data_IF_234787465038
#
_entry.id   IF_234787465038
#
_cell.length_a   1.000
_cell.length_b   1.000
_cell.length_c   1.000
_cell.angle_alpha   90.00
_cell.angle_beta   90.00
_cell.angle_gamma   90.00
#
_symmetry.space_group_name_H-M   'P 1'
#
loop_
_entity.id
_entity.type
_entity.pdbx_description
1 polymer ?
#
# COMPACT_ATOMS: atom_id res chain seq x y z
N UNK A 1 -18.27 -3.73 -21.97
CA UNK A 1 -17.57 -2.70 -21.87
C UNK A 1 -16.77 -1.71 -22.60
N UNK A 2 -16.83 -1.15 -23.55
CA UNK A 2 -15.19 -1.09 -24.21
C UNK A 2 -14.42 -0.45 -23.34
N UNK A 3 -12.91 -0.95 -23.49
CA UNK A 3 -11.56 -0.38 -22.67
C UNK A 3 -11.47 0.73 -23.65
N UNK A 4 -11.61 1.77 -23.20
CA UNK A 4 -11.14 3.14 -23.02
C UNK A 4 -9.74 3.80 -22.95
N UNK A 5 -9.20 3.32 -24.03
CA UNK A 5 -7.74 3.36 -24.34
C UNK A 5 -7.49 5.11 -24.26
N UNK A 6 -6.78 5.51 -23.02
CA UNK A 6 -6.81 7.21 -22.90
C UNK A 6 -5.80 7.65 -23.72
N UNK A 7 -6.26 8.39 -24.47
CA UNK A 7 -5.52 9.66 -25.16
C UNK A 7 -5.19 10.96 -24.72
N UNK A 8 -4.02 11.14 -24.12
CA UNK A 8 -3.27 12.00 -23.88
C UNK A 8 -3.77 13.31 -24.19
N UNK A 9 -4.11 15.04 -24.03
CA UNK A 9 -4.45 15.84 -25.22
C UNK A 9 -2.98 16.29 -25.60
N UNK A 10 -2.87 16.79 -26.82
CA UNK A 10 -1.53 16.96 -27.06
C UNK A 10 -1.62 18.56 -27.11
N UNK A 11 -0.42 19.10 -26.63
CA UNK A 11 0.27 20.15 -26.63
C UNK A 11 1.36 20.99 -27.05
N UNK A 12 1.53 20.96 -28.32
CA UNK A 12 2.40 21.80 -29.16
C UNK A 12 3.44 20.59 -29.72
N UNK A 13 3.56 20.72 -31.15
CA UNK A 13 4.18 19.52 -32.38
C UNK A 13 5.46 20.01 -31.93
N UNK A 14 6.59 18.89 -31.14
CA UNK A 14 8.02 18.65 -31.99
C UNK A 14 7.69 16.70 -31.96
N UNK A 15 7.58 16.71 -33.35
CA UNK A 15 8.19 15.13 -33.55
C UNK A 15 9.23 14.42 -32.99
N UNK A 16 9.19 13.70 -31.34
CA UNK A 16 9.74 12.75 -31.76
C UNK A 16 9.55 11.01 -31.66
N UNK A 17 9.83 10.52 -32.18
CA UNK A 17 9.38 9.19 -32.27
C UNK A 17 9.20 8.72 -31.56
N UNK A 18 8.19 7.83 -30.86
CA UNK A 18 7.90 7.10 -29.71
C UNK A 18 7.70 5.61 -30.41
N UNK A 19 8.72 5.27 -30.79
CA UNK A 19 8.74 3.53 -29.89
C UNK A 19 7.56 3.42 -28.99
N UNK A 20 6.76 2.95 -29.64
CA UNK A 20 5.73 1.79 -28.18
C UNK A 20 6.29 0.62 -28.26
N UNK A 21 6.91 0.27 -27.44
CA UNK A 21 7.77 -0.71 -26.43
C UNK A 21 6.20 -1.88 -26.71
N UNK A 22 6.25 -2.68 -27.91
CA UNK A 22 5.41 -3.59 -27.59
C UNK A 22 5.85 -4.92 -25.97
N UNK A 23 5.37 -4.35 -25.49
CA UNK A 23 5.06 -5.39 -23.81
C UNK A 23 4.87 -6.83 -24.41
N UNK A 24 5.81 -7.63 -24.54
CA UNK A 24 5.86 -9.07 -24.41
C UNK A 24 4.65 -9.67 -23.75
N UNK A 25 3.22 -10.10 -24.09
CA UNK A 25 2.80 -11.17 -23.26
C UNK A 25 2.91 -12.17 -22.59
N UNK A 26 2.91 -12.43 -20.95
CA UNK A 26 3.43 -13.16 -20.48
C UNK A 26 2.51 -14.25 -20.01
N UNK A 27 3.33 -15.32 -19.64
CA UNK A 27 2.16 -16.31 -18.76
C UNK A 27 1.51 -15.70 -17.58
N UNK A 28 2.23 -14.60 -16.94
CA UNK A 28 1.40 -14.29 -15.87
C UNK A 28 0.15 -13.19 -16.30
N UNK A 29 0.58 -12.44 -17.44
CA UNK A 29 -0.72 -11.63 -17.94
C UNK A 29 -1.70 -12.13 -18.46
N UNK A 30 -1.35 -13.48 -18.80
CA UNK A 30 -2.93 -14.45 -19.50
C UNK A 30 -3.35 -14.90 -18.15
N UNK A 31 -2.58 -15.41 -17.30
CA UNK A 31 -3.19 -15.90 -15.81
C UNK A 31 -4.35 -15.05 -15.18
N UNK A 32 -3.29 -13.49 -14.87
CA UNK A 32 -4.09 -12.64 -14.21
C UNK A 32 -5.66 -12.34 -14.98
N UNK A 33 -5.91 -12.23 -16.36
CA UNK A 33 -6.73 -11.68 -17.30
C UNK A 33 -7.88 -13.26 -16.55
N UNK A 34 -7.49 -14.14 -16.98
CA UNK A 34 -8.25 -15.80 -16.45
C UNK A 34 -9.06 -15.34 -14.62
N UNK A 35 -8.34 -14.74 -13.79
CA UNK A 35 -8.25 -14.72 -12.29
C UNK A 35 -9.72 -13.29 -12.87
N UNK A 36 -9.26 -12.18 -13.44
CA UNK A 36 -10.23 -11.67 -13.41
C UNK A 36 -11.78 -11.69 -13.85
N UNK A 37 -11.98 -12.81 -14.75
CA UNK A 37 -12.41 -13.29 -15.32
C UNK A 37 -13.39 -14.45 -14.13
N UNK A 38 -12.58 -15.07 -13.54
CA UNK A 38 -13.11 -15.94 -12.25
C UNK A 38 -13.37 -14.88 -11.41
N UNK A 39 -13.41 -13.86 -10.78
CA UNK A 39 -13.69 -12.42 -9.97
C UNK A 39 -14.79 -12.23 -10.22
N UNK A 40 -15.15 -12.13 -11.41
CA UNK A 40 -16.37 -11.18 -12.46
C UNK A 40 -17.64 -12.44 -12.51
N UNK A 41 -17.12 -13.64 -12.07
CA UNK A 41 -18.12 -14.61 -12.56
C UNK A 41 -19.27 -15.00 -11.34
N UNK A 42 -20.29 -15.01 -11.58
CA UNK A 42 -21.67 -15.04 -10.55
C UNK A 42 -21.95 -16.39 -10.21
N UNK A 43 -21.79 -16.39 -8.35
CA UNK A 43 -21.88 -17.78 -8.43
C UNK A 43 -20.50 -18.67 -8.33
N UNK A 44 -19.36 -17.85 -8.11
CA UNK A 44 -17.78 -18.70 -8.64
C UNK A 44 -17.84 -19.67 -8.30
N UNK A 45 -18.12 -20.39 -7.21
CA UNK A 45 -17.77 -21.42 -5.95
C UNK A 45 -18.17 -22.51 -6.53
N UNK A 46 -19.87 -22.17 -7.08
CA UNK A 46 -20.72 -23.46 -7.47
C UNK A 46 -20.63 -23.75 -9.25
N UNK A 47 -19.38 -22.93 -9.79
CA UNK A 47 -19.52 -23.05 -11.36
C UNK A 47 -18.18 -23.07 -11.35
N UNK A 48 -17.25 -23.45 -10.39
CA UNK A 48 -15.27 -23.84 -10.52
C UNK A 48 -15.40 -25.36 -11.33
N UNK A 49 -16.53 -26.70 -11.52
CA UNK A 49 -16.27 -27.42 -12.27
C UNK A 49 -16.70 -27.29 -13.91
N UNK A 50 -17.79 -25.72 -14.17
CA UNK A 50 -17.65 -26.02 -15.13
C UNK A 50 -16.47 -25.36 -16.34
N UNK A 51 -15.90 -24.28 -15.10
CA UNK A 51 -14.92 -23.81 -15.55
C UNK A 51 -13.14 -24.24 -15.46
N UNK A 52 -13.28 -25.68 -14.99
CA UNK A 52 -12.35 -26.60 -14.70
C UNK A 52 -10.83 -26.25 -15.70
N UNK A 53 -11.29 -26.36 -16.82
CA UNK A 53 -9.98 -25.97 -17.62
C UNK A 53 -9.70 -24.38 -17.76
N UNK A 54 -9.95 -23.51 -17.15
CA UNK A 54 -9.62 -22.10 -16.55
C UNK A 54 -9.41 -22.32 -14.72
N UNK A 55 -9.36 -22.59 -14.26
CA UNK A 55 -9.56 -22.98 -12.79
C UNK A 55 -8.29 -23.61 -12.83
N UNK A 56 -7.49 -24.86 -13.85
CA UNK A 56 -6.59 -25.44 -13.37
C UNK A 56 -5.21 -24.82 -13.83
N UNK A 57 -5.27 -24.00 -15.00
CA UNK A 57 -4.54 -23.31 -15.68
C UNK A 57 -3.77 -22.30 -14.68
N UNK A 58 -5.09 -21.48 -14.44
CA UNK A 58 -4.91 -20.47 -13.29
C UNK A 58 -3.89 -21.36 -11.73
N UNK A 59 -4.28 -22.23 -11.22
CA UNK A 59 -4.00 -22.56 -10.17
C UNK A 59 -2.38 -23.31 -10.46
N UNK A 60 -2.27 -23.63 -11.93
CA UNK A 60 -1.00 -24.08 -11.85
C UNK A 60 0.33 -22.76 -12.16
N UNK A 61 -0.44 -22.35 -13.21
CA UNK A 61 0.49 -20.11 -12.99
C UNK A 61 0.53 -20.35 -11.25
N UNK A 62 -0.37 -20.12 -10.66
CA UNK A 62 -0.53 -19.56 -9.13
C UNK A 62 0.86 -20.31 -8.26
N UNK A 63 0.54 -21.96 -8.88
CA UNK A 63 2.17 -22.63 -7.84
C UNK A 63 3.26 -22.53 -8.14
N UNK A 64 3.27 -22.27 -9.71
CA UNK A 64 4.55 -21.74 -10.56
C UNK A 64 5.41 -20.54 -9.91
N UNK A 65 3.88 -18.94 -9.95
CA UNK A 65 4.83 -17.81 -9.19
C UNK A 65 5.02 -18.18 -8.06
N UNK A 66 3.81 -18.52 -7.29
CA UNK A 66 5.05 -18.46 -5.88
C UNK A 66 6.05 -19.51 -5.82
N UNK A 67 6.33 -20.40 -6.04
CA UNK A 67 7.91 -20.87 -6.46
C UNK A 67 8.80 -20.03 -6.60
N UNK A 68 8.46 -19.18 -7.82
CA UNK A 68 9.24 -18.28 -8.74
C UNK A 68 9.37 -17.10 -7.82
N UNK A 69 8.57 -16.72 -7.14
CA UNK A 69 8.69 -15.62 -6.27
C UNK A 69 9.48 -15.54 -4.91
N UNK A 70 9.22 -16.60 -4.13
CA UNK A 70 9.60 -17.20 -2.68
C UNK A 70 10.75 -18.01 -2.54
N UNK A 71 10.11 -19.25 -3.13
CA UNK A 71 11.60 -20.47 -3.05
C UNK A 71 12.54 -20.41 -3.90
N UNK A 72 13.48 -19.69 -4.52
CA UNK A 72 14.36 -19.25 -5.30
C UNK A 72 15.08 -18.22 -4.93
N UNK A 73 16.29 -18.23 -4.92
CA UNK A 73 17.51 -17.66 -4.38
C UNK A 73 17.15 -15.78 -4.97
N UNK A 74 16.88 -15.74 -6.33
CA UNK A 74 16.33 -14.78 -6.72
C UNK A 74 14.76 -14.36 -7.10
N UNK A 75 13.91 -14.15 -6.15
CA UNK A 75 12.37 -13.98 -6.26
C UNK A 75 12.09 -13.23 -7.60
N UNK A 76 11.55 -14.01 -8.59
CA UNK A 76 10.84 -13.23 -9.95
C UNK A 76 10.12 -12.06 -9.56
N UNK A 77 10.67 -10.76 -9.99
CA UNK A 77 10.26 -9.36 -10.52
C UNK A 77 8.17 -9.62 -11.07
N UNK A 78 8.68 -10.77 -11.95
CA UNK A 78 7.01 -10.69 -12.71
C UNK A 78 6.08 -11.78 -11.77
N UNK A 79 6.79 -12.63 -11.06
CA UNK A 79 5.97 -13.10 -10.40
C UNK A 79 5.40 -12.86 -9.19
N UNK A 80 6.53 -11.89 -8.42
CA UNK A 80 5.65 -10.97 -7.53
C UNK A 80 4.78 -10.08 -7.79
N UNK A 81 4.71 -9.16 -9.06
CA UNK A 81 4.04 -8.97 -9.22
C UNK A 81 2.67 -9.36 -9.47
N UNK A 82 2.42 -10.52 -10.21
CA UNK A 82 1.26 -11.19 -10.74
C UNK A 82 0.61 -11.55 -9.12
N UNK A 83 1.38 -11.79 -8.37
CA UNK A 83 1.13 -12.64 -6.77
C UNK A 83 0.82 -11.37 -5.90
N UNK A 84 0.74 -10.40 -6.09
CA UNK A 84 0.26 -8.99 -5.22
C UNK A 84 -0.75 -8.62 -6.45
N UNK A 85 -0.77 -8.30 -7.66
CA UNK A 85 -1.89 -7.96 -8.02
C UNK A 85 -3.67 -8.74 -7.62
N UNK A 86 -3.03 -10.69 -7.82
CA UNK A 86 -3.82 -11.33 -7.39
C UNK A 86 -5.08 -10.95 -6.02
N UNK A 87 -3.30 -10.86 -5.23
CA UNK A 87 -3.68 -10.66 -3.78
C UNK A 87 -4.89 -9.53 -3.60
N UNK A 88 -4.11 -8.22 -4.02
CA UNK A 88 -4.75 -7.46 -3.79
C UNK A 88 -6.37 -7.19 -4.41
N UNK A 89 -6.35 -7.59 -5.56
CA UNK A 89 -8.04 -8.11 -6.32
C UNK A 89 -8.86 -8.88 -5.31
N UNK A 90 -8.51 -10.00 -4.89
CA UNK A 90 -9.00 -10.45 -3.60
C UNK A 90 -9.20 -8.92 -2.27
N UNK A 91 -8.53 -9.04 -1.97
CA UNK A 91 -8.77 -8.00 -0.55
C UNK A 91 -9.29 -7.06 -1.16
N UNK A 92 -9.45 -6.24 -2.13
CA UNK A 92 -9.74 -4.88 -2.71
C UNK A 92 -11.40 -5.09 -2.10
N UNK A 93 -12.23 -6.18 -2.20
CA UNK A 93 -13.42 -6.59 -2.09
C UNK A 93 -13.90 -6.73 -0.61
N UNK A 94 -13.00 -6.19 0.38
CA UNK A 94 -12.70 -6.31 1.64
C UNK A 94 -13.29 -4.66 2.12
N UNK A 95 -13.13 -3.85 0.49
CA UNK A 95 -13.48 -2.08 1.03
C UNK A 95 -14.27 -1.86 -0.03
N UNK A 96 -15.42 -0.65 0.40
CA UNK A 96 -16.73 -0.06 -0.54
C UNK A 96 -15.83 0.43 -1.62
N UNK A 97 -16.30 0.63 -3.06
CA UNK A 97 -15.90 1.61 -4.16
C UNK A 97 -16.93 2.68 -4.76
N UNK A 98 -18.37 1.91 -4.45
CA UNK A 98 -19.11 2.62 -4.76
C UNK A 98 -19.25 2.41 -6.21
N UNK A 99 -19.04 1.08 -6.86
CA UNK A 99 -19.05 0.81 -8.25
C UNK A 99 -20.73 0.06 -7.98
N UNK A 100 -20.41 -0.99 -9.19
CA UNK A 100 -21.50 -1.71 -9.65
C UNK A 100 -21.87 -2.99 -8.25
N UNK A 101 -22.62 -3.02 -7.44
CA UNK A 101 -22.98 -3.88 -6.48
C UNK A 101 -22.21 -5.85 -6.50
N UNK A 102 -22.91 -5.79 -8.17
CA UNK A 102 -22.59 -7.54 -8.34
C UNK A 102 -20.58 -7.64 -8.42
N UNK A 103 -20.02 -6.35 -8.35
CA UNK A 103 -18.63 -6.91 -8.04
C UNK A 103 -18.57 -7.47 -6.77
N UNK A 104 -18.77 -7.46 -6.38
CA UNK A 104 -18.93 -7.54 -4.49
C UNK A 104 -19.61 -9.47 -4.30
N UNK A 105 -20.03 -9.93 -5.26
CA UNK A 105 -20.95 -11.39 -5.20
C UNK A 105 -19.79 -12.70 -5.01
N UNK A 106 -18.49 -11.99 -4.88
CA UNK A 106 -17.10 -13.40 -4.71
C UNK A 106 -16.61 -13.25 -3.59
N UNK A 107 -17.11 -12.18 -2.20
CA UNK A 107 -16.54 -11.66 -1.77
C UNK A 107 -16.44 -12.81 -0.40
N UNK A 108 -17.52 -13.48 0.05
CA UNK A 108 -17.02 -14.78 0.59
C UNK A 108 -16.57 -16.21 0.13
N UNK A 109 -16.05 -16.00 -1.01
CA UNK A 109 -15.90 -17.16 -2.17
C UNK A 109 -14.81 -18.05 -1.66
N UNK A 110 -15.30 -19.48 -1.02
CA UNK A 110 -14.10 -20.22 -0.84
C UNK A 110 -12.51 -20.33 -1.13
N UNK A 111 -13.03 -20.24 -2.78
CA UNK A 111 -12.04 -20.74 -4.05
C UNK A 111 -11.18 -19.40 -4.09
N UNK A 112 -11.42 -18.31 -3.66
CA UNK A 112 -10.75 -16.74 -3.43
C UNK A 112 -10.01 -17.07 -2.39
N UNK A 113 -10.45 -17.69 -1.11
CA UNK A 113 -9.85 -17.68 -0.07
C UNK A 113 -8.79 -18.53 -0.07
N UNK A 114 -8.88 -19.69 -0.44
CA UNK A 114 -8.07 -20.83 -1.00
C UNK A 114 -6.91 -19.87 -1.92
N UNK A 115 -6.78 -19.10 -2.43
CA UNK A 115 -5.98 -18.47 -3.43
C UNK A 115 -5.00 -17.13 -2.40
N UNK A 116 -5.78 -16.80 -2.04
CA UNK A 116 -5.29 -15.86 -1.11
C UNK A 116 -4.58 -16.52 0.19
N UNK A 117 -5.01 -17.27 0.69
CA UNK A 117 -4.30 -18.08 1.98
C UNK A 117 -2.96 -19.21 1.12
N UNK A 118 -2.94 -19.51 0.25
CA UNK A 118 -1.90 -20.26 -0.59
C UNK A 118 -0.70 -18.71 -0.95
N UNK A 119 -1.02 -17.87 -1.65
CA UNK A 119 -0.35 -16.60 -1.31
C UNK A 119 0.42 -15.76 -0.03
N UNK A 120 -0.63 -15.77 0.55
CA UNK A 120 -0.16 -15.57 1.84
C UNK A 120 0.57 -16.22 2.79
N UNK A 121 0.47 -17.45 2.96
CA UNK A 121 1.45 -18.05 3.38
C UNK A 121 2.93 -18.13 2.79
N UNK A 122 3.05 -18.55 1.79
CA UNK A 122 4.25 -18.16 1.07
C UNK A 122 4.99 -17.34 1.40
N UNK A 123 4.15 -16.28 0.96
CA UNK A 123 5.12 -14.97 0.89
C UNK A 123 5.34 -14.59 2.35
N UNK A 124 4.37 -15.15 3.46
CA UNK A 124 4.19 -14.73 4.56
C UNK A 124 6.06 -15.36 5.38
N UNK A 125 6.14 -16.67 4.98
CA UNK A 125 7.32 -16.81 5.87
C UNK A 125 8.24 -16.23 4.95
N UNK A 126 8.00 -15.97 3.49
CA UNK A 126 9.34 -15.30 2.70
C UNK A 126 9.66 -13.75 3.66
N UNK A 127 8.55 -13.04 3.83
CA UNK A 127 8.65 -11.86 4.40
C UNK A 127 9.28 -12.22 5.61
N UNK A 128 9.16 -13.02 6.58
CA UNK A 128 9.56 -13.79 7.92
C UNK A 128 11.05 -14.03 7.75
N UNK A 129 11.81 -14.45 6.93
CA UNK A 129 12.53 -14.93 7.08
C UNK A 129 13.98 -13.71 6.76
N UNK A 130 13.59 -12.78 6.32
CA UNK A 130 14.32 -11.36 6.50
C UNK A 130 14.63 -10.81 7.93
N UNK A 131 14.05 -11.09 9.06
CA UNK A 131 13.79 -10.57 9.85
C UNK A 131 14.10 -11.61 11.13
N UNK A 132 15.08 -10.87 12.12
CA UNK A 132 15.90 -12.35 13.05
C UNK A 132 14.15 -12.07 14.34
N UNK A 133 13.52 -12.89 13.89
CA UNK A 133 12.11 -12.74 15.30
C UNK A 133 12.63 -13.44 16.32
N UNK A 134 13.95 -14.27 16.51
CA UNK A 134 13.88 -14.52 17.89
C UNK A 134 14.79 -13.84 18.47
N UNK A 135 15.85 -12.69 17.96
CA UNK A 135 16.47 -11.62 18.80
C UNK A 135 15.51 -10.84 18.99
N UNK A 136 14.31 -10.43 18.13
CA UNK A 136 13.31 -9.37 18.93
C UNK A 136 12.95 -9.95 20.12
N UNK A 137 12.63 -10.86 20.28
CA UNK A 137 11.47 -11.49 21.05
C UNK A 137 12.76 -11.45 22.54
N UNK A 138 13.63 -11.25 22.63
CA UNK A 138 14.70 -11.11 24.02
C UNK A 138 14.66 -9.51 24.46
N UNK A 139 14.18 -8.43 23.00
CA UNK A 139 14.31 -6.56 23.15
C UNK A 139 13.61 -6.35 24.89
N UNK A 140 14.26 -5.42 25.02
CA UNK A 140 13.38 -4.59 25.90
C UNK A 140 12.52 -3.69 24.76
N UNK A 141 11.02 -4.22 24.76
CA UNK A 141 10.35 -3.26 23.40
C UNK A 141 9.98 -1.96 24.02
N UNK A 142 10.09 -1.65 25.16
CA UNK A 142 9.32 -0.28 24.90
C UNK A 142 10.98 0.65 25.07
N UNK A 143 12.27 0.26 25.63
CA UNK A 143 13.04 1.18 25.03
C UNK A 143 13.25 0.89 23.76
N UNK A 144 13.09 0.01 23.16
CA UNK A 144 13.63 -0.06 21.43
C UNK A 144 12.36 0.45 20.63
N UNK A 145 10.99 0.98 20.98
CA UNK A 145 10.32 1.40 20.48
C UNK A 145 10.86 3.04 20.46
N UNK A 146 11.13 3.40 21.84
CA UNK A 146 11.62 4.79 21.67
C UNK A 146 12.41 5.32 21.04
N UNK A 147 13.69 4.05 20.69
CA UNK A 147 14.68 4.61 20.14
C UNK A 147 14.99 4.87 18.96
N UNK A 148 14.18 3.83 18.74
CA UNK A 148 14.20 3.44 16.88
C UNK A 148 12.74 5.15 16.42
N UNK A 149 11.86 5.22 16.83
CA UNK A 149 10.84 6.43 16.76
C UNK A 149 11.72 7.37 16.83
N UNK A 150 12.49 7.54 17.64
CA UNK A 150 13.26 8.61 17.80
C UNK A 150 14.40 8.94 16.63
N UNK A 151 15.22 8.04 16.05
CA UNK A 151 16.01 7.82 15.04
C UNK A 151 15.02 7.80 13.42
N UNK A 152 13.86 7.74 13.62
CA UNK A 152 12.96 7.56 12.44
C UNK A 152 11.88 8.83 12.43
N UNK A 153 12.28 9.90 13.25
CA UNK A 153 11.44 11.29 13.18
C UNK A 153 11.83 12.11 12.54
N UNK A 154 13.34 12.19 12.17
CA UNK A 154 14.09 12.95 10.87
C UNK A 154 15.31 12.45 10.50
N UNK A 155 15.07 11.64 9.95
CA UNK A 155 16.26 10.30 9.36
C UNK A 155 17.07 11.22 8.33
N UNK A 156 18.46 11.34 8.30
CA UNK A 156 19.21 12.08 7.18
C UNK A 156 19.30 11.58 6.03
N UNK A 157 18.60 12.27 5.06
CA UNK A 157 18.92 12.06 3.68
C UNK A 157 19.25 11.68 2.90
N UNK A 158 18.59 9.87 2.69
CA UNK A 158 19.26 9.29 1.67
C UNK A 158 19.25 9.64 0.18
N UNK A 159 20.09 8.97 -0.99
CA UNK A 159 20.44 9.74 -2.23
C UNK A 159 18.87 9.71 -2.52
N UNK A 160 18.22 8.81 -2.82
CA UNK A 160 16.56 8.58 -2.91
C UNK A 160 16.15 9.31 -3.13
N UNK A 161 15.83 9.78 -1.12
CA UNK A 161 15.34 11.32 -0.66
C UNK A 161 16.18 12.87 -1.34
N UNK A 162 16.86 12.45 -1.59
CA UNK A 162 17.78 13.67 -1.88
C UNK A 162 17.12 14.05 -3.41
N UNK A 163 17.15 12.93 -4.22
CA UNK A 163 17.13 13.36 -6.18
C UNK A 163 15.94 13.31 -5.53
N UNK A 164 14.30 13.02 -5.30
CA UNK A 164 13.31 13.35 -5.16
C UNK A 164 12.76 14.78 -4.73
N UNK A 165 13.47 15.49 -3.63
CA UNK A 165 13.59 16.54 -3.27
C UNK A 165 14.38 17.86 -3.97
N UNK A 166 15.19 17.12 -4.74
CA UNK A 166 16.09 17.95 -5.32
C UNK A 166 16.41 18.18 -6.23
N UNK A 167 16.06 17.18 -7.44
CA UNK A 167 16.09 16.82 -9.02
C UNK A 167 14.97 16.23 -9.62
N UNK A 168 13.99 15.44 -9.17
CA UNK A 168 12.66 15.31 -9.43
C UNK A 168 12.23 16.53 -10.30
N UNK A 169 11.44 16.36 -11.79
CA UNK A 169 10.94 17.32 -12.38
C UNK A 169 9.34 17.09 -12.15
N UNK A 170 8.65 17.75 -12.80
CA UNK A 170 7.16 17.85 -12.62
C UNK A 170 6.63 16.88 -13.26
N UNK A 171 6.91 15.60 -14.24
CA UNK A 171 6.80 14.37 -15.10
C UNK A 171 7.43 13.44 -14.31
N UNK A 172 8.09 13.70 -13.44
CA UNK A 172 8.86 12.98 -12.39
C UNK A 172 7.34 13.00 -10.62
N UNK A 173 7.33 14.52 -10.33
CA UNK A 173 5.82 14.71 -9.50
C UNK A 173 4.60 14.38 -9.55
N UNK A 174 4.43 14.06 -11.35
CA UNK A 174 2.99 13.57 -11.87
C UNK A 174 2.96 12.28 -11.68
N UNK A 175 3.91 11.63 -11.89
CA UNK A 175 4.62 9.85 -11.97
C UNK A 175 4.33 9.44 -10.35
N UNK A 176 5.02 10.33 -9.64
CA UNK A 176 4.91 10.35 -7.66
C UNK A 176 3.71 9.86 -7.67
N UNK A 177 2.76 10.98 -8.24
CA UNK A 177 1.01 11.17 -7.60
C UNK A 177 0.61 10.35 -8.10
N UNK A 178 0.78 9.67 -9.43
CA UNK A 178 -0.35 8.56 -9.89
C UNK A 178 -0.11 7.04 -8.80
N UNK A 179 1.31 6.79 -8.52
CA UNK A 179 1.36 5.63 -8.16
C UNK A 179 0.75 6.14 -6.01
N UNK A 180 1.54 7.27 -5.74
CA UNK A 180 0.90 7.35 -4.24
C UNK A 180 -0.85 7.20 -4.76
N UNK A 181 -1.46 7.35 -5.55
CA UNK A 181 -3.32 7.60 -5.74
C UNK A 181 -3.23 6.56 -5.49
N UNK A 182 -2.70 5.61 -5.11
CA UNK A 182 -3.09 3.66 -4.82
C UNK A 182 -3.72 4.18 -3.34
N UNK A 183 -2.82 4.53 -2.58
CA UNK A 183 -3.06 4.35 -1.29
C UNK A 183 -3.74 5.74 -0.55
N UNK A 184 -3.71 7.02 -1.33
CA UNK A 184 -4.03 8.19 -1.01
C UNK A 184 -5.49 8.71 -1.50
N UNK A 185 -5.81 8.25 -2.08
CA UNK A 185 -7.43 8.27 -2.19
C UNK A 185 -8.40 7.33 -1.61
N UNK A 186 -7.39 6.67 -0.68
CA UNK A 186 -8.30 5.52 0.17
C UNK A 186 -8.17 5.73 1.00
N UNK A 187 -7.17 6.45 2.28
CA UNK A 187 -6.67 7.13 3.25
C UNK A 187 -7.76 6.94 3.96
N UNK A 188 -7.53 6.09 5.36
CA UNK A 188 -7.98 5.70 6.25
C UNK A 188 -8.79 4.68 6.36
N UNK A 189 -8.80 3.84 5.33
CA UNK A 189 -9.44 2.59 5.49
C UNK A 189 -9.04 1.56 5.95
N UNK A 190 -7.40 1.33 6.10
CA UNK A 190 -7.27 0.22 7.25
C UNK A 190 -7.43 0.04 8.55
N UNK A 191 -7.22 1.79 8.85
CA UNK A 191 -7.25 1.75 10.22
C UNK A 191 -8.60 1.62 11.03
N UNK A 192 -9.74 1.68 10.23
CA UNK A 192 -11.34 1.42 10.26
C UNK A 192 -11.52 0.24 10.46
N UNK A 193 -10.68 -0.57 10.04
CA UNK A 193 -10.78 -2.29 10.07
C UNK A 193 -10.39 -2.86 11.44
N UNK A 194 -9.84 -2.28 12.29
CA UNK A 194 -9.02 -2.77 13.79
C UNK A 194 -9.87 -1.99 14.41
N UNK A 195 -10.55 -0.83 14.68
CA UNK A 195 -11.29 -0.24 15.19
C UNK A 195 -13.01 -0.95 15.88
N UNK A 196 -13.03 -2.49 15.23
CA UNK A 196 -14.30 -3.37 15.62
C UNK A 196 -13.62 -4.30 16.91
N UNK A 197 -14.49 -3.61 18.25
CA UNK A 197 -14.42 -4.37 19.49
C UNK A 197 -14.81 -3.70 20.98
N UNK A 198 -14.41 -4.02 21.42
CA UNK A 198 -14.57 -3.67 23.25
C UNK A 198 -13.45 -2.68 23.13
N UNK A 199 -14.00 -1.59 23.83
CA UNK A 199 -13.10 0.62 24.09
C UNK A 199 -12.70 0.08 25.42
N UNK A 200 -11.14 0.81 25.32
CA UNK A 200 -10.15 0.95 26.17
C UNK A 200 -9.82 2.16 25.83
N UNK A 201 -8.66 2.78 26.42
CA UNK A 201 -8.01 4.28 26.36
C UNK A 201 -7.58 4.08 24.73
N UNK A 202 -6.80 2.72 24.35
CA UNK A 202 -5.89 2.72 23.22
C UNK A 202 -7.21 3.42 21.59
N UNK A 203 -7.96 2.20 21.95
CA UNK A 203 -9.05 2.24 20.85
C UNK A 203 -9.57 3.24 20.98
N UNK A 204 -9.89 4.13 22.03
CA UNK A 204 -9.75 5.54 21.86
C UNK A 204 -9.23 6.60 21.22
N UNK A 205 -7.90 6.17 21.29
CA UNK A 205 -6.94 7.04 20.53
C UNK A 205 -6.93 6.96 18.99
N UNK A 206 -7.24 5.32 19.16
CA UNK A 206 -7.21 5.24 17.17
C UNK A 206 -7.89 5.77 16.53
N UNK A 207 -9.52 5.89 17.62
CA UNK A 207 -10.49 6.64 17.12
C UNK A 207 -10.76 7.93 16.91
N UNK A 208 -9.91 8.98 17.58
CA UNK A 208 -9.59 9.96 17.10
C UNK A 208 -8.57 10.09 15.99
N UNK A 209 -7.43 9.62 15.91
CA UNK A 209 -6.84 9.17 15.08
C UNK A 209 -7.19 9.10 13.65
N UNK A 210 -8.43 8.10 13.30
CA UNK A 210 -8.70 7.94 12.47
C UNK A 210 -9.83 8.99 12.24
N UNK A 211 -10.15 10.03 13.00
CA UNK A 211 -11.38 10.81 12.78
C UNK A 211 -10.28 12.18 12.29
N UNK A 212 -9.57 12.45 12.34
CA UNK A 212 -8.69 13.36 12.23
C UNK A 212 -8.22 13.22 9.94
N UNK A 213 -8.10 11.82 10.03
CA UNK A 213 -8.00 11.35 8.81
C UNK A 213 -9.06 11.32 8.21
N UNK A 214 -10.39 11.18 8.36
CA UNK A 214 -11.65 11.16 7.80
C UNK A 214 -12.03 13.06 7.97
N UNK A 215 -11.40 13.99 8.17
CA UNK A 215 -11.47 15.23 7.97
C UNK A 215 -12.83 15.72 9.30
N UNK A 216 -12.65 15.13 10.58
CA UNK A 216 -14.02 14.72 11.00
C UNK A 216 -15.23 14.73 10.81
N UNK A 217 -15.36 13.60 10.07
CA UNK A 217 -16.55 13.71 9.63
C UNK A 217 -16.42 14.28 8.09
N UNK A 218 -15.97 15.14 7.71
CA UNK A 218 -16.34 16.27 6.70
C UNK A 218 -15.64 15.96 5.52
N UNK A 219 -16.47 15.36 4.29
CA UNK A 219 -16.09 15.49 3.09
C UNK A 219 -14.70 16.36 2.61
N UNK A 220 -14.99 17.90 2.61
CA UNK A 220 -14.39 18.53 2.27
C UNK A 220 -13.29 18.85 2.71
N UNK A 221 -13.15 18.30 4.20
CA UNK A 221 -11.50 18.27 5.34
C UNK A 221 -11.28 16.48 5.06
N UNK A 222 -11.54 15.74 4.23
CA UNK A 222 -10.93 14.44 4.46
C UNK A 222 -9.74 14.59 3.69
N UNK A 223 -8.47 13.97 4.00
CA UNK A 223 -7.13 13.84 3.94
C UNK A 223 -6.91 13.82 2.12
N UNK A 224 -8.22 12.19 1.75
CA UNK A 224 -8.30 11.96 0.08
C UNK A 224 -8.48 12.97 -0.67
N UNK A 225 -9.41 14.27 0.08
CA UNK A 225 -10.06 15.01 -0.70
C UNK A 225 -8.82 16.02 -0.95
N UNK A 226 -8.05 16.28 -0.30
CA UNK A 226 -6.95 17.25 -0.60
C UNK A 226 -6.00 16.24 -1.61
N UNK A 227 -6.05 14.94 -1.66
CA UNK A 227 -5.02 14.15 -2.91
C UNK A 227 -5.81 14.22 -4.39
N UNK A 228 -7.34 14.12 -3.92
CA UNK A 228 -7.90 14.42 -5.55
C UNK A 228 -7.86 15.73 -6.14
N UNK A 229 -7.34 16.55 -5.15
CA UNK A 229 -7.08 17.88 -5.46
C UNK A 229 -5.73 18.13 -6.17
N UNK A 230 -4.92 17.88 -5.61
CA UNK A 230 -3.70 17.63 -6.20
C UNK A 230 -3.49 16.86 -7.91
N UNK A 231 -4.02 15.52 -7.92
CA UNK A 231 -4.50 15.00 -9.28
C UNK A 231 -5.12 15.78 -10.06
N UNK A 232 -6.45 16.87 -9.74
CA UNK A 232 -6.81 17.81 -10.33
C UNK A 232 -6.49 18.70 -11.25
N UNK A 233 -5.09 19.41 -10.10
CA UNK A 233 -4.31 20.80 -10.48
C UNK A 233 -3.48 19.97 -11.93
N UNK A 234 -3.40 18.75 -12.10
CA UNK A 234 -2.64 18.36 -13.21
C UNK A 234 -3.25 17.84 -14.63
N UNK A 235 -4.63 17.95 -14.25
CA UNK A 235 -5.60 17.53 -14.96
C UNK A 235 -5.68 15.34 -14.70
N UNK A 236 -5.03 15.20 -13.69
CA UNK A 236 -5.07 13.30 -13.75
C UNK A 236 -6.71 12.79 -13.16
N UNK A 237 -6.50 11.28 -13.51
CA UNK A 237 -7.21 10.63 -12.92
C UNK A 237 -7.76 10.52 -11.30
N UNK A 238 -8.84 11.04 -10.87
CA UNK A 238 -8.97 11.33 -9.48
C UNK A 238 -9.42 9.69 -9.20
N UNK A 239 -10.17 8.66 -10.22
CA UNK A 239 -10.45 7.47 -9.50
C UNK A 239 -9.93 6.80 -8.87
N UNK A 240 -10.25 6.37 -7.50
CA UNK A 240 -8.87 5.04 -7.20
C UNK A 240 -8.99 4.23 -7.73
N UNK A 241 -7.84 3.46 -7.94
CA UNK A 241 -7.09 2.36 -8.96
C UNK A 241 -6.99 2.69 -10.13
N UNK A 242 -7.38 4.24 -10.68
CA UNK A 242 -6.87 5.20 -11.58
C UNK A 242 -5.63 4.14 -12.54
N UNK A 243 -4.32 4.37 -11.75
CA UNK A 243 -3.18 4.10 -12.24
C UNK A 243 -2.84 2.79 -11.54
N UNK A 244 -3.32 1.83 -11.71
CA UNK A 244 -3.35 0.15 -10.85
C UNK A 244 -1.75 -0.41 -11.59
N UNK A 245 -1.33 0.27 -12.65
CA UNK A 245 -1.07 -0.50 -13.81
C UNK A 245 0.40 0.29 -13.91
N UNK A 246 0.40 1.03 -13.17
CA UNK A 246 1.76 1.49 -12.87
C UNK A 246 2.32 1.71 -11.11
N UNK A 247 1.69 0.89 -10.61
CA UNK A 247 1.81 0.90 -9.31
C UNK A 247 3.02 -1.05 -9.09
N UNK A 248 4.03 -0.58 -8.65
CA UNK A 248 5.14 -1.31 -8.27
C UNK A 248 4.64 -2.27 -7.43
N UNK A 249 5.11 -4.32 -7.74
CA UNK A 249 4.62 -4.82 -6.56
C UNK A 249 5.19 -4.81 -4.84
N UNK A 250 6.11 -3.55 -5.18
CA UNK A 250 6.69 -3.17 -3.73
C UNK A 250 5.76 -2.66 -3.10
N UNK A 251 5.23 -1.48 -3.47
CA UNK A 251 3.94 -0.60 -3.02
C UNK A 251 2.69 -1.60 -3.06
N UNK A 252 2.20 -2.48 -4.04
CA UNK A 252 1.13 -3.54 -3.47
C UNK A 252 1.46 -4.33 -2.01
N UNK A 253 2.88 -4.65 -2.09
CA UNK A 253 3.18 -5.68 -1.20
C UNK A 253 2.64 -4.91 0.31
N UNK A 254 3.31 -3.42 0.41
CA UNK A 254 2.79 -3.01 1.88
C UNK A 254 1.29 -3.08 1.59
N UNK A 255 0.33 -2.51 0.76
CA UNK A 255 -1.07 -2.90 0.84
C UNK A 255 -1.79 -4.00 1.44
N UNK A 256 -1.48 -5.22 0.77
CA UNK A 256 -1.40 -6.49 0.76
C UNK A 256 -1.17 -6.38 2.37
N UNK A 257 -0.16 -6.28 2.82
CA UNK A 257 0.42 -6.63 4.57
C UNK A 257 -0.53 -5.86 4.95
N UNK A 258 -0.38 -4.60 5.05
CA UNK A 258 -2.06 -3.86 5.76
C UNK A 258 -3.53 -4.37 5.64
N UNK A 259 -3.62 -4.99 4.37
CA UNK A 259 -5.03 -5.89 4.71
C UNK A 259 -4.67 -7.63 5.33
N UNK A 260 -3.47 -8.36 5.84
CA UNK A 260 -3.49 -9.12 6.36
C UNK A 260 -3.54 -9.36 7.41
N UNK A 261 -2.40 -8.08 8.36
CA UNK A 261 -2.71 -7.47 9.90
C UNK A 261 -4.10 -7.13 10.50
N UNK A 262 -4.70 -6.19 9.08
CA UNK A 262 -5.92 -6.03 9.38
C UNK A 262 -7.22 -7.02 9.57
N UNK A 263 -7.24 -8.09 9.10
CA UNK A 263 -7.93 -8.75 8.97
C UNK A 263 -7.64 -10.39 10.05
N UNK A 264 -6.43 -10.21 10.45
CA UNK A 264 -6.15 -11.33 11.84
C UNK A 264 -6.24 -10.44 12.57
N UNK A 265 -6.95 -10.34 14.23
CA UNK A 265 -6.82 -9.77 15.12
C UNK A 265 -5.63 -10.80 16.08
N UNK A 266 -4.85 -11.68 15.89
CA UNK A 266 -3.77 -12.50 16.76
C UNK A 266 -2.43 -10.87 16.10
N UNK A 267 -2.40 -10.48 14.86
CA UNK A 267 -1.57 -9.29 14.64
C UNK A 267 -1.85 -8.02 14.67
N UNK A 268 -3.08 -8.18 15.82
CA UNK A 268 -3.40 -6.37 16.27
C UNK A 268 -2.32 -5.74 17.13
N UNK A 269 -1.23 -5.96 17.63
CA UNK A 269 -0.54 -5.31 18.14
C UNK A 269 0.98 -5.22 16.97
N UNK A 270 1.07 -6.13 15.63
CA UNK A 270 1.98 -5.70 14.55
C UNK A 270 1.50 -4.83 13.96
N UNK A 271 -0.06 -4.67 14.00
CA UNK A 271 -0.36 -3.83 13.04
C UNK A 271 -0.29 -1.97 13.96
N UNK A 272 -0.54 -2.14 14.91
CA UNK A 272 -0.48 -0.78 15.76
C UNK A 272 1.14 -0.70 15.45
N UNK A 273 2.08 -1.74 16.05
CA UNK A 273 3.95 -1.40 15.91
C UNK A 273 3.83 -0.88 14.20
N UNK A 274 3.45 -1.18 13.16
CA UNK A 274 3.51 -0.92 11.93
C UNK A 274 3.22 0.42 11.63
N UNK A 275 1.81 0.84 12.33
CA UNK A 275 0.85 2.44 12.02
C UNK A 275 1.78 2.86 13.04
N UNK A 276 2.64 2.76 14.13
CA UNK A 276 3.76 3.68 14.35
C UNK A 276 4.68 4.17 13.93
N UNK A 277 5.11 3.41 13.38
CA UNK A 277 6.53 3.50 12.64
C UNK A 277 5.70 4.36 11.43
N UNK A 278 4.93 3.81 10.83
CA UNK A 278 4.17 5.15 9.53
C UNK A 278 3.97 6.39 9.99
N UNK A 279 3.17 6.90 11.15
CA UNK A 279 2.98 7.86 11.66
C UNK A 279 4.09 9.07 12.00
N UNK A 280 5.41 8.01 12.74
CA UNK A 280 6.52 9.22 13.26
C UNK A 280 7.41 9.37 11.80
N UNK A 281 7.61 8.64 10.77
CA UNK A 281 8.25 8.72 9.68
C UNK A 281 7.59 8.98 8.30
N UNK A 282 6.28 8.84 8.42
CA UNK A 282 5.83 10.00 7.27
C UNK A 282 6.18 10.99 7.19
N UNK A 283 6.01 11.63 7.88
CA UNK A 283 6.64 13.51 8.03
C UNK A 283 7.95 13.21 7.33
N UNK A 284 8.69 12.75 7.51
CA UNK A 284 10.08 13.14 7.02
C UNK A 284 9.99 12.81 5.43
N UNK A 285 8.95 11.59 4.94
CA UNK A 285 9.26 11.58 3.43
C UNK A 285 7.92 12.62 2.75
N UNK A 286 6.82 13.02 3.28
CA UNK A 286 6.19 14.51 2.78
C UNK A 286 7.07 15.94 3.01
N UNK A 287 7.64 15.94 3.55
CA UNK A 287 8.51 16.78 3.36
C UNK A 287 9.67 17.09 2.43
N UNK A 288 9.97 15.96 1.64
CA UNK A 288 10.78 16.10 0.45
C UNK A 288 10.00 16.24 -0.57
N UNK A 289 8.66 15.82 -0.46
CA UNK A 289 7.95 15.64 -1.95
C UNK A 289 7.22 17.07 -1.74
N UNK A 290 7.07 18.11 -0.65
CA UNK A 290 6.72 19.04 -0.41
C UNK A 290 7.96 20.28 -0.92
N UNK A 291 8.73 20.20 -0.56
CA UNK A 291 10.10 20.65 -1.15
C UNK A 291 10.49 20.41 -2.62
N UNK A 292 10.44 19.34 -3.42
CA UNK A 292 10.36 19.09 -4.80
C UNK A 292 8.88 20.04 -5.40
N UNK A 293 7.95 20.00 -5.19
CA UNK A 293 6.67 21.10 -5.41
C UNK A 293 6.99 22.55 -5.25
N UNK A 294 7.39 22.68 -4.36
CA UNK A 294 7.93 24.04 -3.72
C UNK A 294 9.05 24.74 -5.54
N UNK A 295 10.24 23.73 -5.40
CA UNK A 295 11.23 23.96 -5.97
C UNK A 295 10.61 23.99 -7.72
N UNK A 296 9.54 23.55 -7.62
CA UNK A 296 8.88 23.59 -8.79
C UNK A 296 8.03 24.19 -9.22
N UNK A 297 7.70 25.21 -8.35
CA UNK A 297 7.18 26.71 -8.74
C UNK A 297 5.09 25.84 -8.63
N UNK A 298 4.86 24.66 -8.23
CA UNK A 298 3.92 24.65 -8.26
C UNK A 298 2.52 25.28 -7.15
N UNK A 299 1.36 24.99 -6.95
CA UNK A 299 0.14 25.41 -6.75
C UNK A 299 0.22 25.11 -5.15
N UNK A 300 -0.19 25.74 -4.25
CA UNK A 300 -0.85 25.17 -3.06
C UNK A 300 -1.58 24.15 -3.29
N UNK A 301 -2.88 24.03 -3.98
CA UNK A 301 -4.00 22.75 -4.01
C UNK A 301 -2.81 22.01 -4.62
N UNK A 302 -1.77 22.14 -5.42
CA UNK A 302 -0.98 20.83 -5.77
C UNK A 302 -0.38 20.33 -5.10
N UNK A 303 0.34 20.58 -3.33
CA UNK A 303 0.70 20.27 -2.45
C UNK A 303 0.13 20.01 -1.18
N UNK A 304 -1.23 20.37 -1.13
CA UNK A 304 -2.13 20.72 0.00
C UNK A 304 -1.64 19.55 0.90
N UNK A 305 -2.00 18.44 -0.03
CA UNK A 305 -2.16 16.84 0.88
C UNK A 305 -0.64 16.74 1.73
N UNK A 306 0.37 17.13 0.71
CA UNK A 306 1.54 16.81 2.20
C UNK A 306 1.59 17.96 3.35
N UNK A 307 1.32 18.80 2.92
CA UNK A 307 1.24 20.40 3.82
C UNK A 307 0.21 19.80 4.97
N UNK A 308 -0.79 19.67 4.82
CA UNK A 308 -1.66 18.83 6.08
C UNK A 308 -1.29 17.47 6.71
N UNK A 309 -0.24 16.66 6.22
CA UNK A 309 0.43 15.28 6.80
C UNK A 309 1.04 16.18 7.66
N UNK A 310 2.17 16.66 6.86
CA UNK A 310 3.38 17.82 7.56
C UNK A 310 2.60 18.37 9.30
N UNK A 311 1.64 19.18 9.13
CA UNK A 311 1.13 20.32 10.18
C UNK A 311 0.54 19.10 10.93
N UNK A 312 -0.37 17.82 10.97
CA UNK A 312 -1.09 16.86 11.69
C UNK A 312 -0.17 15.84 12.22
N UNK A 313 0.61 15.38 11.42
CA UNK A 313 1.42 13.62 11.67
C UNK A 313 2.36 13.95 13.26
N UNK A 314 3.01 15.31 13.24
CA UNK A 314 3.97 15.08 14.36
C UNK A 314 2.97 14.83 15.79
N UNK A 315 1.91 15.33 16.20
CA UNK A 315 0.39 15.00 17.19
C UNK A 315 0.54 13.39 16.50
N UNK A 316 0.45 12.62 15.43
CA UNK A 316 -0.14 11.53 15.16
C UNK A 316 0.81 10.17 15.73
N UNK A 317 2.34 10.61 15.86
CA UNK A 317 3.36 9.83 15.81
C UNK A 317 3.86 9.75 17.29
N UNK A 318 3.19 10.92 18.13
CA UNK A 318 3.53 10.95 19.56
C UNK A 318 2.39 10.01 20.09
N UNK A 319 1.06 10.41 20.03
CA UNK A 319 -0.10 9.33 20.61
C UNK A 319 0.41 7.72 19.65
N UNK A 320 0.90 7.44 18.96
CA UNK A 320 0.86 6.48 18.40
C UNK A 320 2.06 5.41 19.12
N UNK A 321 2.93 6.38 19.29
CA UNK A 321 4.13 6.03 20.40
C UNK A 321 3.62 5.94 22.08
N UNK A 322 3.35 7.16 22.40
CA UNK A 322 2.83 7.26 24.23
C UNK A 322 1.56 6.79 24.35
N UNK A 323 0.54 6.93 23.26
CA UNK A 323 -1.14 6.71 24.04
C UNK A 323 -1.08 5.43 23.39
N UNK A 324 -0.70 4.38 22.56
CA UNK A 324 -0.95 3.48 21.66
C UNK A 324 0.11 2.48 21.96
N UNK A 325 1.55 2.67 21.50
CA UNK A 325 2.45 1.49 21.16
C UNK A 325 2.95 0.85 22.67
N UNK A 326 3.26 1.92 23.73
CA UNK A 326 3.54 1.98 25.10
C UNK A 326 2.59 1.19 25.90
N UNK A 327 1.92 1.79 25.60
CA UNK A 327 0.71 0.99 26.84
C UNK A 327 -0.13 -0.22 26.27
N UNK A 328 0.41 -0.95 24.85
CA UNK A 328 -0.10 -1.73 24.35
C UNK A 328 1.25 -2.75 24.62
N UNK A 329 2.39 -2.62 24.83
CA UNK A 329 3.47 -3.43 24.92
C UNK A 329 3.15 -3.66 26.81
N UNK A 330 2.88 -2.58 27.72
CA UNK A 330 2.52 -2.81 28.87
C UNK A 330 1.24 -3.98 29.36
N UNK A 331 0.34 -3.76 28.21
CA UNK A 331 -1.15 -4.82 28.43
C UNK A 331 -0.23 -6.23 27.75
N UNK A 332 0.52 -6.37 27.33
CA UNK A 332 0.85 -7.43 26.65
C UNK A 332 2.76 -8.16 26.79
N UNK A 333 2.60 -8.26 27.96
CA UNK A 333 4.55 -8.13 28.01
C UNK A 333 5.45 -8.96 27.21
N UNK A 334 4.38 -10.18 26.74
CA UNK A 334 4.99 -12.08 26.46
C UNK A 334 4.80 -11.75 24.92
N UNK A 335 4.42 -11.07 24.34
CA UNK A 335 3.53 -10.86 23.22
C UNK A 335 4.30 -9.00 22.41
N UNK A 336 4.54 -8.05 23.18
CA UNK A 336 4.88 -7.29 23.18
C UNK A 336 6.16 -6.72 21.59
N UNK A 337 6.84 -7.96 21.34
CA UNK A 337 7.98 -7.88 20.16
C UNK A 337 7.00 -8.09 19.07
N UNK A 338 5.83 -8.44 19.02
CA UNK A 338 5.01 -8.43 18.13
C UNK A 338 4.89 -6.49 17.02
N UNK A 339 5.03 -5.42 18.47
CA UNK A 339 5.09 -4.30 18.12
C UNK A 339 6.12 -3.90 17.02
N UNK A 340 7.10 -4.52 17.77
CA UNK A 340 8.36 -4.17 17.44
C UNK A 340 8.66 -5.32 15.89
N UNK A 341 7.93 -6.20 15.76
CA UNK A 341 8.29 -6.70 14.78
C UNK A 341 7.33 -5.82 13.56
N UNK A 342 6.14 -5.49 13.97
CA UNK A 342 5.19 -4.86 12.49
C UNK A 342 6.16 -3.42 12.72
N UNK A 343 6.57 -2.92 13.33
CA UNK A 343 7.61 -1.69 13.42
C UNK A 343 8.50 -2.02 12.13
N UNK A 344 9.11 -2.99 12.49
CA UNK A 344 10.26 -3.43 11.77
C UNK A 344 9.64 -3.75 10.47
N UNK A 345 8.74 -4.23 9.95
CA UNK A 345 8.22 -5.09 9.08
C UNK A 345 7.30 -4.21 7.91
N UNK A 346 7.05 -2.64 8.58
CA UNK A 346 6.33 -1.36 8.00
C UNK A 346 7.94 -1.05 7.25
N UNK A 347 8.78 -0.69 8.22
CA UNK A 347 9.94 0.01 7.86
C UNK A 347 10.51 -1.04 6.17
N UNK A 348 10.83 -2.13 6.38
CA UNK A 348 12.12 -2.96 5.22
C UNK A 348 10.81 -2.75 4.05
N UNK A 349 9.49 -2.70 4.15
CA UNK A 349 8.86 -2.88 3.46
C UNK A 349 8.54 -1.57 2.32
N UNK A 350 8.13 -0.39 3.69
CA UNK A 350 8.21 0.86 2.94
C UNK A 350 9.75 1.13 2.28
N UNK A 351 10.99 1.17 2.49
CA UNK A 351 12.38 1.00 2.06
C UNK A 351 12.59 0.45 0.54
N UNK A 352 11.46 -0.57 0.56
CA UNK A 352 11.85 -1.55 -0.50
C UNK A 352 10.83 -0.67 -1.55
N UNK A 353 9.81 -0.40 -1.11
CA UNK A 353 8.77 0.55 -1.84
C UNK A 353 9.31 2.08 -2.69
N UNK A 354 10.03 2.87 -1.35
CA UNK A 354 10.22 3.87 -1.83
C UNK A 354 11.10 3.69 -3.15
N UNK A 355 12.35 2.83 -2.66
CA UNK A 355 13.57 2.84 -3.80
C UNK A 355 12.48 2.11 -5.21
N UNK A 356 11.80 1.67 -5.10
CA UNK A 356 10.96 1.18 -6.75
C UNK A 356 10.06 1.95 -7.28
N UNK A 357 9.78 2.93 -6.04
CA UNK A 357 8.77 4.33 -6.57
C UNK A 357 10.00 5.37 -7.54
N UNK A 358 11.26 5.41 -6.60
CA UNK A 358 11.95 6.45 -6.93
C UNK A 358 12.30 5.89 -8.73
N UNK A 359 13.07 4.70 -8.86
CA UNK A 359 13.46 4.14 -10.00
C UNK A 359 12.11 3.52 -11.24
N UNK A 360 11.09 3.59 -10.38
CA UNK A 360 9.82 3.80 -11.73
C UNK A 360 9.70 5.54 -12.17
N UNK A 361 9.96 6.50 -11.09
CA UNK A 361 9.92 7.85 -11.61
C UNK A 361 10.98 7.92 -12.76
N UNK A 362 12.65 7.69 -11.98
CA UNK A 362 13.44 7.92 -13.28
C UNK A 362 13.13 7.61 -14.80
N UNK A 363 12.50 6.22 -14.66
CA UNK A 363 12.45 5.59 -16.10
C UNK A 363 11.23 6.39 -16.51
N UNK A 364 10.38 7.32 -15.78
CA UNK A 364 9.04 8.15 -16.97
C UNK A 364 9.50 9.46 -17.02
N UNK A 365 10.57 9.78 -16.27
CA UNK A 365 11.45 11.36 -16.82
C UNK A 365 12.33 10.65 -18.12
#
# INVERSE_FOLDING_TARGET
MQSNLVMFPNAGVVEKSTKTEERTVTKYDRAEQQFIELLATEDLDNILDVEAAKVNEFERILSIAIRAAYQNDCGDRLAHQFLQRILYRINRLKLFWYDDLRHYNNERSLYLCSCRNQIEAAWQDWELAQIDVTALQQLDVKQVLIERSSNDLDPPLSEDSKYIREQMTEAGYRHLLAISSFDGLVEGSRLARILGGAANEVQCTLVRVLLEEYGNGRLSRKHSTFFAQMLTEFGMNTQPEGYFDLVPWEVLACANHNFLLTERKRYFLRYNGGLTYFEVAGPGAYRNYLAAAQRLGLSAAAMGYWELHIKEDERHGQWMLEDVALPLAEQYPDDAWELVLGYDQEKLMGDRAAKAVVQSIRKAE
#
